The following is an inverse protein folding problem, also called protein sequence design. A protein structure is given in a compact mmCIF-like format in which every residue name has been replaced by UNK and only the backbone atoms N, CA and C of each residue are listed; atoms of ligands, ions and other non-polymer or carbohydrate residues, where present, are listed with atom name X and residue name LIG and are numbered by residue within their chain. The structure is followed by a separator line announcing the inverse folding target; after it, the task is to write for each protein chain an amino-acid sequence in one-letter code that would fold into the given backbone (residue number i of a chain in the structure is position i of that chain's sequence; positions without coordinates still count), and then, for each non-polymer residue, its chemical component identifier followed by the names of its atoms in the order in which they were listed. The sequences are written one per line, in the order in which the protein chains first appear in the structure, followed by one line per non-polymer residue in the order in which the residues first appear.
data_IF_175504979042
#
_entry.id   IF_175504979042
#
_cell.length_a   1.000
_cell.length_b   1.000
_cell.length_c   1.000
_cell.angle_alpha   90.00
_cell.angle_beta   90.00
_cell.angle_gamma   90.00
#
_symmetry.space_group_name_H-M   'P 1'
#
loop_
_entity.id
_entity.type
_entity.pdbx_description
1 polymer ?
#
# COMPACT_ATOMS: atom_id res chain seq x y z
N UNK A 1 -0.67 -23.39 -35.77
CA UNK A 1 0.21 -24.03 -35.67
C UNK A 1 -0.06 -23.98 -33.93
N UNK A 2 -0.63 -25.20 -33.23
CA UNK A 2 -0.07 -25.34 -31.72
C UNK A 2 0.76 -24.87 -31.01
N UNK A 3 2.02 -25.65 -31.75
CA UNK A 3 3.60 -25.05 -30.97
C UNK A 3 3.74 -23.57 -31.07
N UNK A 4 3.75 -22.62 -32.18
CA UNK A 4 3.74 -21.34 -32.17
C UNK A 4 2.83 -20.64 -30.93
N UNK A 5 1.94 -20.85 -31.30
CA UNK A 5 0.45 -20.57 -30.45
C UNK A 5 0.94 -20.86 -28.84
N UNK A 6 1.66 -21.89 -28.46
CA UNK A 6 2.19 -22.22 -27.05
C UNK A 6 3.22 -21.16 -26.41
N UNK A 7 4.01 -21.31 -27.89
CA UNK A 7 5.24 -20.33 -27.31
C UNK A 7 5.06 -18.93 -27.12
N UNK A 8 4.06 -18.39 -27.94
CA UNK A 8 3.29 -17.06 -27.64
C UNK A 8 3.44 -16.65 -26.79
N UNK A 9 2.19 -17.34 -26.04
CA UNK A 9 1.51 -17.52 -24.83
C UNK A 9 2.57 -17.74 -23.59
N UNK A 10 3.45 -18.59 -23.82
CA UNK A 10 4.80 -18.60 -22.82
C UNK A 10 5.35 -17.26 -23.05
N UNK A 11 5.54 -16.59 -23.90
CA UNK A 11 6.38 -14.94 -24.31
C UNK A 11 5.62 -14.09 -23.43
N UNK A 12 4.16 -13.92 -23.63
CA UNK A 12 3.48 -13.18 -23.58
C UNK A 12 3.57 -12.79 -22.04
N UNK A 13 3.75 -14.78 -20.92
CA UNK A 13 3.15 -14.66 -19.64
C UNK A 13 4.77 -13.85 -19.04
N UNK A 14 5.48 -14.32 -19.68
CA UNK A 14 7.35 -13.98 -19.13
C UNK A 14 6.82 -12.46 -19.19
N UNK A 15 6.69 -12.12 -19.98
CA UNK A 15 6.60 -10.42 -20.27
C UNK A 15 5.84 -10.00 -19.05
N UNK A 16 5.04 -10.13 -19.48
CA UNK A 16 3.60 -9.80 -17.96
C UNK A 16 4.59 -10.06 -16.70
N UNK A 17 5.12 -11.13 -16.38
CA UNK A 17 6.07 -11.76 -15.06
C UNK A 17 6.95 -10.36 -14.79
N UNK A 18 7.67 -10.29 -16.10
CA UNK A 18 8.95 -9.44 -15.50
C UNK A 18 8.40 -8.13 -15.29
N UNK A 19 7.23 -7.26 -16.08
CA UNK A 19 6.54 -5.71 -16.49
C UNK A 19 6.11 -6.04 -14.68
N UNK A 20 5.73 -6.86 -14.20
CA UNK A 20 4.54 -6.79 -12.62
C UNK A 20 5.92 -6.88 -11.54
N UNK A 21 6.90 -7.44 -11.75
CA UNK A 21 8.24 -7.32 -10.88
C UNK A 21 9.01 -5.85 -10.99
N UNK A 22 9.23 -5.33 -12.32
CA UNK A 22 9.84 -4.08 -12.42
C UNK A 22 8.57 -3.16 -11.85
N UNK A 23 7.54 -3.13 -11.66
CA UNK A 23 6.19 -1.89 -11.11
C UNK A 23 6.28 -2.10 -9.26
N UNK A 24 6.80 -3.43 -8.74
CA UNK A 24 6.58 -3.71 -7.48
C UNK A 24 8.40 -3.35 -7.13
N UNK A 25 9.19 -3.72 -7.73
CA UNK A 25 10.70 -2.83 -7.11
C UNK A 25 10.52 -1.13 -7.39
N UNK A 26 9.75 -0.58 -8.04
CA UNK A 26 9.11 0.83 -8.54
C UNK A 26 8.62 1.48 -7.00
N UNK A 27 7.69 0.78 -7.00
CA UNK A 27 6.95 1.58 -5.86
C UNK A 27 7.69 0.99 -4.89
N UNK A 28 8.37 -0.17 -4.43
CA UNK A 28 8.93 -0.81 -2.82
C UNK A 28 10.02 1.01 -2.94
N UNK A 29 10.45 1.29 -4.00
CA UNK A 29 11.28 2.09 -3.85
C UNK A 29 11.02 3.40 -3.80
N UNK A 30 9.96 4.10 -4.31
CA UNK A 30 9.18 5.27 -3.75
C UNK A 30 8.40 5.05 -2.46
N UNK A 31 8.11 3.98 -1.96
CA UNK A 31 7.49 3.68 -0.70
C UNK A 31 8.79 4.03 0.54
N UNK A 32 10.27 3.47 0.08
CA UNK A 32 11.13 3.92 0.80
C UNK A 32 11.62 5.54 0.94
N UNK A 33 11.66 6.01 -0.47
CA UNK A 33 11.96 7.35 -0.51
C UNK A 33 11.28 8.28 0.46
N UNK A 34 9.87 8.11 0.42
CA UNK A 34 9.06 8.23 1.14
C UNK A 34 9.19 8.80 2.13
N UNK A 35 9.46 7.72 2.80
CA UNK A 35 9.65 7.08 4.49
C UNK A 35 10.55 7.17 4.85
N UNK A 36 11.76 7.67 3.94
CA UNK A 36 13.23 7.98 4.80
C UNK A 36 13.09 9.08 5.88
N UNK A 37 13.32 8.93 6.72
CA UNK A 37 13.79 10.10 7.70
C UNK A 37 12.51 10.39 8.50
N UNK A 38 11.45 9.42 8.22
CA UNK A 38 10.24 9.28 9.06
C UNK A 38 10.06 8.41 9.90
N UNK A 39 10.44 9.11 11.37
CA UNK A 39 10.52 8.11 12.77
C UNK A 39 11.00 9.03 13.75
N UNK A 40 11.77 8.27 15.05
CA UNK A 40 11.86 8.93 16.12
C UNK A 40 10.91 8.87 17.15
N UNK A 41 10.88 9.61 17.70
CA UNK A 41 9.85 8.93 18.90
C UNK A 41 8.31 9.66 19.16
N UNK A 42 7.78 9.94 17.98
CA UNK A 42 6.75 9.98 17.75
C UNK A 42 5.69 8.86 17.27
N UNK A 43 4.37 8.87 17.21
CA UNK A 43 3.69 7.76 16.37
C UNK A 43 4.66 7.23 14.90
N UNK A 44 4.52 5.82 14.59
CA UNK A 44 5.04 5.55 12.79
C UNK A 44 4.03 5.98 11.83
N UNK A 45 4.58 7.01 11.02
CA UNK A 45 3.67 7.07 10.03
C UNK A 45 4.43 6.49 8.55
N UNK A 46 3.06 6.17 7.68
CA UNK A 46 3.39 5.45 6.46
C UNK A 46 2.83 6.57 5.34
N UNK A 47 3.58 6.95 4.47
CA UNK A 47 2.99 7.84 2.90
C UNK A 47 3.22 6.43 2.15
N UNK A 48 1.48 6.28 1.62
CA UNK A 48 1.13 5.30 0.61
C UNK A 48 0.64 6.22 -0.43
N UNK A 49 0.15 7.45 -0.25
CA UNK A 49 -0.20 8.07 -1.29
C UNK A 49 0.37 8.04 -2.92
N UNK A 50 -0.26 8.25 -3.95
CA UNK A 50 0.19 7.92 -5.21
C UNK A 50 1.15 6.65 -5.47
N UNK A 51 1.09 5.27 -4.10
CA UNK A 51 1.04 4.27 -5.08
C UNK A 51 -0.23 3.39 -5.75
N UNK A 52 0.18 2.67 -6.29
CA UNK A 52 -1.01 1.59 -6.76
C UNK A 52 -1.81 0.48 -5.95
N UNK A 53 -2.78 0.47 -6.02
CA UNK A 53 -3.65 -0.33 -4.66
C UNK A 53 -3.00 -1.29 -3.93
N UNK A 54 -2.56 -2.08 -5.40
CA UNK A 54 -1.89 -3.45 -4.62
C UNK A 54 -0.57 -3.70 -3.62
N UNK A 55 0.42 -2.96 -4.60
CA UNK A 55 2.00 -2.59 -3.88
C UNK A 55 1.21 -1.85 -2.78
N UNK A 56 0.64 -0.47 -2.74
CA UNK A 56 -0.33 0.36 -1.24
C UNK A 56 -0.27 -1.00 -0.06
N UNK A 57 -1.25 -1.95 -0.31
CA UNK A 57 -1.52 -2.79 0.58
C UNK A 57 -0.48 -3.57 0.96
N UNK A 58 0.14 -4.35 0.16
CA UNK A 58 1.50 -4.88 0.66
C UNK A 58 2.76 -4.15 1.34
N UNK A 59 2.93 -2.95 0.89
CA UNK A 59 3.68 -2.38 2.25
C UNK A 59 2.81 -1.91 3.64
N UNK A 60 1.98 -2.13 3.14
CA UNK A 60 0.49 -1.33 4.38
C UNK A 60 1.00 -3.08 5.63
N UNK A 61 0.77 -3.84 5.23
CA UNK A 61 0.60 -5.13 5.58
C UNK A 61 2.08 -5.33 6.15
N UNK A 62 3.11 -5.38 5.44
CA UNK A 62 4.57 -5.06 6.14
C UNK A 62 4.77 -4.43 6.95
N UNK A 63 4.21 -3.41 7.49
CA UNK A 63 5.11 -2.17 7.87
C UNK A 63 4.07 -2.32 9.28
N UNK A 64 2.62 -2.21 9.05
CA UNK A 64 1.60 -2.52 10.02
C UNK A 64 2.22 -3.96 10.92
N UNK A 65 2.59 -5.39 10.34
CA UNK A 65 3.12 -5.97 10.94
C UNK A 65 4.54 -6.04 12.25
N UNK A 66 5.08 -5.18 11.26
CA UNK A 66 6.37 -4.59 12.02
C UNK A 66 6.02 -3.69 13.29
N UNK A 67 4.99 -3.09 13.08
CA UNK A 67 5.06 -2.35 14.13
C UNK A 67 4.37 -3.03 15.36
N UNK A 68 3.31 -4.07 14.99
CA UNK A 68 2.40 -4.91 15.77
C UNK A 68 3.70 -6.34 16.47
N UNK A 69 5.08 -6.65 15.94
CA UNK A 69 5.89 -6.98 16.35
C UNK A 69 6.80 -6.34 17.47
N UNK A 70 6.99 -5.14 16.92
CA UNK A 70 7.39 -4.26 17.99
C UNK A 70 6.79 -3.88 19.53
N UNK A 71 4.78 -3.85 19.41
CA UNK A 71 4.66 -3.57 20.45
C UNK A 71 4.52 -1.79 20.35
N UNK A 72 3.82 -1.45 19.25
CA UNK A 72 3.68 0.27 18.83
C UNK A 72 2.45 0.35 18.93
N UNK A 73 1.74 0.90 19.47
CA UNK A 73 0.15 0.96 19.54
C UNK A 73 -0.16 1.63 18.74
N UNK A 74 -0.32 2.65 17.97
CA UNK A 74 -0.61 3.64 16.95
C UNK A 74 0.16 3.98 15.76
N UNK A 75 -0.20 4.22 14.46
CA UNK A 75 0.44 4.49 13.42
C UNK A 75 -0.27 5.23 12.39
N UNK A 76 0.32 6.12 11.71
CA UNK A 76 -0.63 7.11 10.96
C UNK A 76 -0.58 6.69 9.71
N UNK A 77 -1.15 6.96 8.65
CA UNK A 77 -1.37 6.40 7.57
C UNK A 77 -1.49 7.16 6.48
N UNK A 78 -0.89 7.42 5.40
CA UNK A 78 -0.99 8.81 4.33
C UNK A 78 -1.68 8.33 3.01
N UNK A 79 -2.88 8.47 2.89
CA UNK A 79 -3.51 7.71 1.69
C UNK A 79 -3.80 8.54 0.99
N UNK A 80 -3.91 10.24 0.99
CA UNK A 80 -4.12 11.02 -0.06
C UNK A 80 -5.84 10.83 0.20
N UNK A 81 -6.64 12.05 -0.20
CA UNK A 81 -7.84 12.64 -0.38
C UNK A 81 -9.03 12.10 -0.80
N UNK A 82 -7.92 11.33 -2.19
CA UNK A 82 -9.04 10.70 -2.95
C UNK A 82 -9.37 11.75 -4.53
N UNK A 83 -8.65 12.54 -4.27
CA UNK A 83 -8.84 13.66 -5.48
C UNK A 83 -7.53 13.69 -6.17
N UNK A 84 -7.18 13.79 -8.02
CA UNK A 84 -6.41 13.49 -8.26
C UNK A 84 -5.81 14.66 -8.96
N UNK A 85 -4.59 14.63 -9.13
CA UNK A 85 -4.11 16.01 -10.27
C UNK A 85 -4.93 16.29 -10.94
N UNK A 86 -4.87 17.46 -11.27
CA UNK A 86 -5.47 18.56 -12.51
C UNK A 86 -5.65 17.27 -14.07
N UNK A 87 -6.64 17.06 -14.38
CA UNK A 87 -6.75 16.43 -15.60
C UNK A 87 -7.32 14.91 -15.24
N UNK A 88 -7.22 14.53 -13.98
CA UNK A 88 -7.47 12.98 -13.72
C UNK A 88 -9.26 13.29 -13.70
N UNK A 89 -9.76 12.54 -14.45
CA UNK A 89 -11.32 12.12 -13.90
C UNK A 89 -11.98 10.80 -12.92
N UNK A 90 -10.81 10.07 -12.23
CA UNK A 90 -11.06 8.84 -11.58
C UNK A 90 -10.42 8.97 -10.43
N UNK A 91 -11.50 8.75 -9.18
CA UNK A 91 -11.44 9.04 -7.86
C UNK A 91 -9.76 7.93 -8.18
N UNK A 92 -9.33 8.42 -6.70
CA UNK A 92 -8.24 7.20 -5.97
C UNK A 92 -9.13 5.96 -5.44
N UNK A 93 -8.43 5.21 -5.44
CA UNK A 93 -9.22 3.87 -4.74
C UNK A 93 -8.13 3.79 -3.90
N UNK A 94 -7.69 4.18 -3.23
CA UNK A 94 -6.35 4.38 -2.25
C UNK A 94 -6.89 4.10 -0.99
N UNK A 95 -7.91 5.20 -0.56
CA UNK A 95 -8.58 5.59 0.63
C UNK A 95 -9.44 4.32 0.76
N UNK A 96 -10.34 4.01 0.25
CA UNK A 96 -11.31 3.11 0.24
C UNK A 96 -10.52 1.60 0.53
N UNK A 97 -9.80 1.22 -0.70
CA UNK A 97 -8.81 -0.29 -0.41
C UNK A 97 -7.93 -0.52 0.60
N UNK A 98 -7.22 0.62 1.91
CA UNK A 98 -6.73 0.47 2.80
C UNK A 98 -8.09 0.67 4.29
N UNK A 99 -9.14 1.32 3.82
CA UNK A 99 -10.18 1.30 4.83
C UNK A 99 -10.90 -0.51 4.85
N UNK A 100 -11.32 -0.72 3.75
CA UNK A 100 -11.56 -1.74 3.74
C UNK A 100 -10.56 -2.78 4.29
N UNK A 101 -8.89 -3.21 3.49
CA UNK A 101 -8.11 -3.84 4.36
C UNK A 101 -8.08 -4.00 6.09
N UNK A 102 -7.61 -2.77 6.45
CA UNK A 102 -7.89 -2.58 8.06
C UNK A 102 -9.13 -3.31 8.76
N UNK A 103 -10.30 -3.04 7.93
CA UNK A 103 -11.81 -3.28 8.15
C UNK A 103 -11.79 -4.92 8.52
N UNK A 104 -11.55 -5.18 7.24
CA UNK A 104 -11.22 -7.10 7.15
C UNK A 104 -10.17 -7.70 8.67
N UNK A 105 -8.98 -7.09 8.78
CA UNK A 105 -8.31 -7.33 9.62
C UNK A 105 -8.92 -6.79 10.86
N UNK A 106 -9.88 -6.34 11.23
CA UNK A 106 -10.60 -6.00 12.46
C UNK A 106 -9.51 -5.00 13.22
N UNK A 107 -8.87 -4.36 12.39
CA UNK A 107 -8.19 -3.09 12.81
C UNK A 107 -8.69 -1.96 13.45
N UNK A 108 -8.91 -1.62 14.12
CA UNK A 108 -9.43 -0.38 14.64
C UNK A 108 -8.80 1.06 13.84
N UNK A 109 -9.65 2.17 13.19
CA UNK A 109 -8.83 3.06 12.62
C UNK A 109 -9.95 4.38 12.53
N UNK A 110 -9.32 5.49 12.23
CA UNK A 110 -10.17 6.75 12.07
C UNK A 110 -9.55 7.70 11.62
N UNK A 111 -10.10 8.81 10.50
CA UNK A 111 -9.48 9.71 9.75
C UNK A 111 -9.23 11.32 10.57
N UNK A 112 -8.23 11.36 11.55
CA UNK A 112 -8.31 12.52 12.09
C UNK A 112 -8.06 13.79 11.36
N UNK A 113 -7.85 13.55 9.54
CA UNK A 113 -7.71 14.66 8.92
C UNK A 113 -7.65 14.21 7.93
N UNK A 114 -8.31 14.56 6.44
CA UNK A 114 -8.23 14.60 5.60
C UNK A 114 -6.90 13.80 4.69
N UNK A 115 -7.02 12.31 4.20
CA UNK A 115 -6.44 11.92 3.56
C UNK A 115 -5.19 10.93 4.78
N UNK A 116 -5.57 11.24 5.91
CA UNK A 116 -4.41 10.33 7.01
C UNK A 116 -5.64 9.59 8.29
N UNK A 117 -5.08 8.69 7.97
CA UNK A 117 -5.29 7.88 9.35
C UNK A 117 -4.47 7.42 10.00
N UNK A 118 -5.63 7.43 11.63
CA UNK A 118 -4.74 6.34 12.51
C UNK A 118 -5.37 5.32 12.71
N UNK A 119 -4.13 4.52 12.80
CA UNK A 119 -4.60 3.33 12.86
C UNK A 119 -3.98 2.61 14.76
N UNK A 120 -5.56 2.20 15.12
CA UNK A 120 -4.79 1.49 16.27
C UNK A 120 -4.43 0.22 16.20
N UNK A 121 -2.84 -0.10 15.94
CA UNK A 121 -2.23 -1.46 15.70
C UNK A 121 -2.57 -2.76 16.61
N UNK A 122 -3.06 -2.49 17.93
CA UNK A 122 -2.71 -3.22 18.79
C UNK A 122 -4.46 -3.71 18.83
N UNK A 123 -5.53 -3.58 17.85
CA UNK A 123 -6.65 -3.80 18.19
C UNK A 123 -7.12 -5.02 17.18
N UNK A 124 -6.06 -5.35 15.75
CA UNK A 124 -6.83 -6.31 15.04
C UNK A 124 -5.74 -7.57 15.03
N UNK A 125 -6.01 -8.39 13.92
CA UNK A 125 -5.20 -9.22 13.48
C UNK A 125 -4.07 -8.62 12.30
N UNK A 126 -2.49 -8.14 12.84
CA UNK A 126 -1.87 -8.10 11.88
C UNK A 126 -0.48 -8.73 11.49
N UNK A 127 -1.06 -10.28 12.38
CA UNK A 127 0.56 -11.29 12.25
C UNK A 127 0.02 -12.02 11.34
#
# INVERSE_FOLDING_TARGET
NKALAKDLSRKGREHARLMAAAHANAAETIFRERNTGVGGNGPRMFDLHGLHVQEAIAALHRELGECAARGDGVAHVLVGTGHHTKGSRTPSRLPAAVAEYLTHRRVRFWEPQAGMLEVDVASGDLS
#
